data_IF_950127360101
#
_entry.id   IF_950127360101
#
_cell.length_a   1.000
_cell.length_b   1.000
_cell.length_c   1.000
_cell.angle_alpha   90.00
_cell.angle_beta   90.00
_cell.angle_gamma   90.00
#
_symmetry.space_group_name_H-M   'P 1'
#
loop_
_entity.id
_entity.type
_entity.pdbx_description
1 polymer ?
#
# COMPACT_ATOMS: atom_id res chain seq x y z
N UNK A 1 -3.26 -9.22 -25.38
CA UNK A 1 -4.47 -10.33 -24.77
C UNK A 1 -4.42 -9.53 -23.36
N UNK A 2 -5.71 -9.19 -23.13
CA UNK A 2 -5.78 -8.47 -21.67
C UNK A 2 -5.87 -9.97 -20.75
N UNK A 3 -5.67 -9.60 -19.17
CA UNK A 3 -6.17 -10.76 -18.53
C UNK A 3 -6.83 -10.05 -17.25
N UNK A 4 -7.60 -11.17 -16.46
CA UNK A 4 -7.99 -10.66 -15.20
C UNK A 4 -7.33 -11.27 -14.47
N UNK A 5 -6.59 -10.60 -13.24
CA UNK A 5 -5.28 -10.78 -12.20
C UNK A 5 -6.04 -10.95 -10.69
N UNK A 6 -6.89 -10.87 -10.47
CA UNK A 6 -7.34 -10.83 -9.17
C UNK A 6 -6.58 -10.18 -8.19
N UNK A 7 -6.11 -8.74 -8.38
CA UNK A 7 -4.98 -8.45 -7.45
C UNK A 7 -5.67 -7.38 -6.19
N UNK A 8 -5.32 -8.37 -5.17
CA UNK A 8 -5.68 -7.21 -3.77
C UNK A 8 -4.51 -5.63 -3.77
N UNK A 9 -4.96 -4.82 -3.49
CA UNK A 9 -4.32 -3.62 -3.32
C UNK A 9 -4.42 -3.42 -1.92
N UNK A 10 -3.16 -2.69 -1.17
CA UNK A 10 -3.39 -1.70 -0.50
C UNK A 10 -2.85 -0.56 -0.47
N UNK A 11 -2.96 0.69 0.32
CA UNK A 11 -2.57 1.80 -0.03
C UNK A 11 -1.97 2.73 1.65
N UNK A 12 -1.05 3.23 1.12
CA UNK A 12 -0.48 4.26 2.83
C UNK A 12 -0.07 5.83 2.04
N UNK A 13 -0.94 7.04 2.31
CA UNK A 13 -0.38 7.86 2.48
C UNK A 13 1.51 8.70 2.02
N UNK A 14 2.20 8.91 1.65
CA UNK A 14 3.13 9.04 2.06
C UNK A 14 3.49 10.80 1.66
N UNK A 15 3.66 11.17 3.40
CA UNK A 15 4.03 12.81 3.44
C UNK A 15 2.45 13.43 3.45
N UNK A 16 2.51 14.39 2.19
CA UNK A 16 1.68 15.46 2.01
C UNK A 16 0.25 15.32 1.40
N UNK A 17 0.15 13.74 0.96
CA UNK A 17 -1.51 12.98 0.74
C UNK A 17 -1.65 13.47 -0.79
N UNK A 18 -0.68 13.82 -1.35
CA UNK A 18 -0.47 13.53 -3.25
C UNK A 18 0.59 12.45 -3.11
N UNK A 19 1.48 11.79 -2.53
CA UNK A 19 2.14 10.90 -2.80
C UNK A 19 1.22 9.49 -1.95
N UNK A 20 0.87 8.12 -2.76
CA UNK A 20 0.54 6.75 -1.60
C UNK A 20 1.63 5.96 -2.16
N UNK A 21 2.41 5.41 -1.27
CA UNK A 21 2.56 3.99 -1.59
C UNK A 21 1.31 3.13 -1.96
N UNK A 22 1.92 1.70 -2.75
CA UNK A 22 0.73 0.86 -2.96
C UNK A 22 1.02 -0.19 -2.75
N UNK A 23 0.82 -0.91 -2.62
CA UNK A 23 1.17 -2.60 -2.42
C UNK A 23 -0.37 -3.56 -3.24
N UNK A 24 0.90 -4.55 -4.45
CA UNK A 24 -0.04 -5.32 -5.09
C UNK A 24 0.24 -6.55 -4.41
N UNK A 25 -1.20 -7.49 -4.50
CA UNK A 25 -1.06 -9.02 -4.12
C UNK A 25 -1.75 -9.84 -5.46
N UNK A 26 -1.26 -9.82 -6.63
CA UNK A 26 -1.84 -10.96 -7.58
C UNK A 26 -2.47 -12.08 -7.08
N UNK A 27 -3.46 -12.61 -7.09
CA UNK A 27 -4.04 -14.20 -6.82
C UNK A 27 -4.28 -14.14 -5.29
N UNK A 28 -3.98 -13.32 -4.78
CA UNK A 28 -3.88 -13.55 -3.19
C UNK A 28 -4.89 -13.35 -2.40
N UNK A 29 -5.35 -13.65 -0.84
CA UNK A 29 -6.19 -13.73 -0.33
C UNK A 29 -6.27 -11.78 0.26
N UNK A 30 -7.35 -11.02 0.80
CA UNK A 30 -7.22 -9.93 0.97
C UNK A 30 -6.16 -9.74 2.28
N UNK A 31 -5.76 -8.81 2.52
CA UNK A 31 -4.36 -7.92 2.85
C UNK A 31 -5.10 -8.21 4.14
N UNK A 32 -4.36 -8.34 5.46
CA UNK A 32 -4.93 -8.19 6.79
C UNK A 32 -5.17 -6.98 7.57
N UNK A 33 -6.29 -6.83 8.45
CA UNK A 33 -6.35 -5.19 8.44
C UNK A 33 -4.94 -5.01 9.32
N UNK A 34 -4.26 -6.12 10.47
CA UNK A 34 -2.47 -5.80 10.88
C UNK A 34 -1.72 -5.49 9.60
N UNK A 35 -1.69 -5.92 8.19
CA UNK A 35 -0.82 -5.51 6.91
C UNK A 35 -1.02 -3.92 6.85
N UNK A 36 -2.09 -3.60 7.02
CA UNK A 36 -2.81 -2.37 6.33
C UNK A 36 -2.13 -1.74 7.27
N UNK A 37 -2.37 -1.50 8.59
CA UNK A 37 -1.90 -0.89 10.05
C UNK A 37 -0.60 -0.97 9.44
N UNK A 38 0.16 -1.79 9.46
CA UNK A 38 1.88 -1.56 9.16
C UNK A 38 2.12 -0.95 7.93
N UNK A 39 1.42 -0.70 6.76
CA UNK A 39 2.09 -0.63 5.86
C UNK A 39 2.00 1.44 5.76
N UNK A 40 0.54 1.27 6.99
CA UNK A 40 0.69 2.76 7.67
C UNK A 40 1.95 3.67 8.49
N UNK A 41 1.75 2.63 8.79
CA UNK A 41 3.41 3.34 10.29
C UNK A 41 4.44 3.16 9.25
N UNK A 42 4.55 2.48 8.23
CA UNK A 42 6.55 2.20 7.84
C UNK A 42 6.19 3.54 6.82
N UNK A 43 5.01 4.16 6.37
CA UNK A 43 4.98 5.32 5.34
C UNK A 43 4.93 6.34 5.67
N UNK A 44 4.15 6.77 7.36
CA UNK A 44 4.55 7.67 8.50
C UNK A 44 5.83 8.08 8.60
N UNK A 45 6.97 7.12 8.61
CA UNK A 45 7.69 7.02 9.00
C UNK A 45 8.62 7.60 8.20
N UNK A 46 9.02 6.59 6.79
CA UNK A 46 9.53 7.70 5.44
C UNK A 46 8.74 8.80 5.34
N UNK A 47 7.78 9.02 5.55
CA UNK A 47 7.27 10.31 4.73
C UNK A 47 8.38 11.59 5.69
N UNK A 48 8.70 10.94 6.91
CA UNK A 48 9.66 12.21 7.77
C UNK A 48 11.22 12.41 7.24
N UNK A 49 11.73 11.31 6.16
CA UNK A 49 13.00 11.42 5.50
C UNK A 49 12.77 11.97 4.20
N UNK A 50 11.88 11.92 3.80
CA UNK A 50 11.38 12.81 2.01
C UNK A 50 11.20 13.62 2.23
N UNK A 51 11.14 14.57 3.06
CA UNK A 51 11.00 16.15 3.75
C UNK A 51 12.12 16.55 3.68
#
# INVERSE_FOLDING_TARGET
MWKDMDTTLAAAPLGSGDTAVVLGRPGGPEFRPSEVARLGYLAGIVATLVR
#
